data_IF_629631719922
#
_entry.id   IF_629631719922
#
_cell.length_a   1.000
_cell.length_b   1.000
_cell.length_c   1.000
_cell.angle_alpha   90.00
_cell.angle_beta   90.00
_cell.angle_gamma   90.00
#
_symmetry.space_group_name_H-M   'P 1'
#
loop_
_entity.id
_entity.type
_entity.pdbx_description
1 polymer ?
#
# COMPACT_ATOMS: atom_id res chain seq x y z
N UNK A 1 4.26 -14.48 -11.89
CA UNK A 1 4.83 -13.67 -10.49
C UNK A 1 5.98 -12.96 -10.61
N UNK A 2 5.83 -11.35 -10.78
CA UNK A 2 6.94 -10.72 -11.23
C UNK A 2 7.32 -10.11 -9.59
N UNK A 3 8.71 -9.96 -9.63
CA UNK A 3 9.32 -9.28 -7.68
C UNK A 3 9.80 -8.08 -8.02
N UNK A 4 9.15 -7.01 -7.43
CA UNK A 4 10.24 -5.70 -7.87
C UNK A 4 11.24 -5.73 -6.49
N UNK A 5 12.39 -6.04 -6.72
CA UNK A 5 13.89 -5.71 -6.04
C UNK A 5 14.24 -4.14 -5.79
N UNK A 6 13.69 -3.24 -4.99
CA UNK A 6 13.84 -2.29 -4.31
C UNK A 6 14.71 -1.30 -4.57
N UNK A 7 16.10 -1.87 -4.29
CA UNK A 7 17.46 -1.98 -4.79
C UNK A 7 17.87 -1.79 -5.89
N UNK A 8 16.81 -2.22 -7.45
CA UNK A 8 17.40 -2.42 -8.27
C UNK A 8 16.19 -2.58 -8.95
N UNK A 9 15.50 -1.96 -9.42
CA UNK A 9 14.08 -1.70 -9.91
C UNK A 9 14.05 -1.57 -11.00
N UNK A 10 13.03 -2.93 -11.78
CA UNK A 10 13.24 -3.30 -12.80
C UNK A 10 12.71 -2.09 -14.09
N UNK A 11 13.09 -2.28 -15.08
CA UNK A 11 13.12 -0.84 -16.05
C UNK A 11 11.06 -0.73 -16.21
N UNK A 12 10.30 -2.50 -16.84
CA UNK A 12 9.18 -2.37 -16.49
C UNK A 12 8.25 -1.97 -15.56
N UNK A 13 8.94 -1.69 -13.76
CA UNK A 13 7.97 -0.95 -13.31
C UNK A 13 8.43 0.29 -13.37
N UNK A 14 9.25 0.70 -13.57
CA UNK A 14 9.48 2.45 -13.73
C UNK A 14 8.72 2.96 -14.84
N UNK A 15 8.25 1.73 -16.02
CA UNK A 15 7.37 2.91 -16.99
C UNK A 15 5.71 2.61 -15.99
N UNK A 16 5.43 1.93 -15.20
CA UNK A 16 4.49 1.73 -14.36
C UNK A 16 4.09 3.34 -13.33
N UNK A 17 5.25 2.98 -12.29
CA UNK A 17 5.80 4.60 -11.52
C UNK A 17 6.95 4.70 -11.54
N UNK A 18 7.03 6.07 -12.44
CA UNK A 18 8.24 6.30 -12.62
C UNK A 18 8.73 7.29 -11.85
N UNK A 19 8.44 7.11 -10.71
CA UNK A 19 8.53 7.54 -9.37
C UNK A 19 9.30 6.29 -8.06
N UNK A 20 9.09 5.19 -8.89
CA UNK A 20 9.48 4.01 -8.64
C UNK A 20 8.66 3.83 -6.86
N UNK A 21 7.63 3.83 -6.74
CA UNK A 21 6.27 4.15 -5.73
C UNK A 21 5.95 2.22 -5.59
N UNK A 22 5.66 1.70 -4.39
CA UNK A 22 5.68 0.87 -4.18
C UNK A 22 4.00 0.22 -3.85
N UNK A 23 2.94 1.29 -3.36
CA UNK A 23 1.95 1.19 -3.16
C UNK A 23 1.01 0.90 -3.94
N UNK A 24 1.28 0.27 -5.41
CA UNK A 24 0.47 0.19 -6.18
C UNK A 24 -0.68 -1.36 -6.67
N UNK A 25 -1.73 -1.25 -7.56
CA UNK A 25 -1.91 -2.54 -7.84
C UNK A 25 -2.68 -1.90 -9.36
N UNK A 26 -2.66 -2.96 -10.14
CA UNK A 26 -3.36 -2.94 -11.36
C UNK A 26 -5.05 -3.54 -11.14
N UNK A 27 -6.20 -2.34 -11.08
CA UNK A 27 -7.40 -2.51 -10.78
C UNK A 27 -8.21 -2.32 -12.29
N UNK A 28 -9.45 -3.13 -12.50
CA UNK A 28 -9.49 -3.31 -13.86
C UNK A 28 -9.02 -2.13 -14.90
N UNK A 29 -8.02 -3.10 -15.32
CA UNK A 29 -7.09 -2.46 -16.23
C UNK A 29 -6.36 -1.48 -16.20
N UNK A 30 -6.33 -0.69 -14.81
CA UNK A 30 -5.53 0.78 -14.47
C UNK A 30 -4.85 0.88 -13.33
N UNK A 31 -3.63 0.87 -13.11
CA UNK A 31 -2.44 1.25 -12.43
C UNK A 31 -2.75 2.02 -11.58
N UNK A 32 -3.41 2.10 -10.16
CA UNK A 32 -3.34 2.89 -9.03
C UNK A 32 -1.90 2.82 -8.12
N UNK A 33 -1.95 4.23 -8.03
CA UNK A 33 -0.67 4.35 -7.03
C UNK A 33 -1.39 5.13 -5.90
N UNK A 34 -1.11 4.68 -4.81
CA UNK A 34 -1.18 5.14 -3.40
C UNK A 34 -2.40 4.30 -2.87
N UNK A 35 -1.52 3.42 -1.12
CA UNK A 35 -2.26 2.83 -0.99
C UNK A 35 -3.48 3.04 -0.06
N UNK A 36 -4.26 4.07 0.20
CA UNK A 36 -5.41 4.44 0.38
C UNK A 36 -6.28 4.62 -0.01
N UNK A 37 -6.37 4.97 -1.66
CA UNK A 37 -6.90 4.94 -2.96
C UNK A 37 -7.37 3.37 -3.35
N UNK A 38 -6.18 2.31 -3.33
CA UNK A 38 -6.09 1.04 -3.15
C UNK A 38 -6.94 0.25 -2.42
N UNK A 39 -7.31 0.87 -1.57
CA UNK A 39 -7.81 0.06 -0.04
C UNK A 39 -9.68 0.12 -0.30
N UNK A 40 -9.59 1.91 -0.62
CA UNK A 40 -11.09 2.14 -0.99
C UNK A 40 -11.67 1.18 -2.40
N UNK A 41 -10.78 1.61 -3.53
CA UNK A 41 -11.23 0.80 -4.36
C UNK A 41 -11.39 -0.54 -4.13
N UNK A 42 -10.64 -1.45 -3.42
CA UNK A 42 -10.95 -2.85 -2.82
C UNK A 42 -12.21 -2.94 -2.15
N UNK A 43 -12.42 -2.09 -1.39
CA UNK A 43 -13.49 -2.14 -0.07
C UNK A 43 -14.84 -1.86 -1.42
N UNK A 44 -14.59 -0.75 -1.90
CA UNK A 44 -15.48 -0.46 -3.08
C UNK A 44 -16.14 -1.98 -4.19
N UNK A 45 -15.04 -2.51 -4.55
CA UNK A 45 -15.34 -3.60 -5.70
C UNK A 45 -15.78 -4.83 -5.02
N UNK A 46 -14.87 -5.23 -3.69
CA UNK A 46 -15.38 -6.14 -3.00
C UNK A 46 -15.59 -6.07 -1.53
N UNK A 47 -17.18 -5.57 -1.41
CA UNK A 47 -17.33 -4.83 -0.10
C UNK A 47 -17.64 -6.33 1.17
N UNK A 48 -16.98 -7.69 0.86
CA UNK A 48 -16.96 -8.66 1.76
C UNK A 48 -16.20 -9.83 1.93
N UNK A 49 -15.12 -9.82 2.65
CA UNK A 49 -15.15 -8.92 4.52
C UNK A 49 -14.42 -7.63 4.01
N UNK A 50 -15.06 -7.24 4.93
CA UNK A 50 -14.59 -5.55 4.98
C UNK A 50 -13.33 -5.52 5.46
N UNK A 51 -12.69 -4.58 4.97
CA UNK A 51 -11.22 -4.15 4.99
C UNK A 51 -11.09 -2.81 6.15
N UNK A 52 -12.50 -2.40 6.47
CA UNK A 52 -12.26 -1.35 7.47
C UNK A 52 -11.76 -1.97 8.95
N UNK A 53 -11.11 -0.97 9.75
CA UNK A 53 -10.85 -1.16 11.13
C UNK A 53 -12.08 -1.76 11.94
N UNK A 54 -12.57 -2.53 12.45
CA UNK A 54 -13.49 -2.85 13.65
C UNK A 54 -13.04 -1.92 14.67
N UNK A 55 -14.39 -0.77 14.95
CA UNK A 55 -14.37 -0.08 16.40
C UNK A 55 -13.39 -0.52 17.45
N UNK A 56 -13.81 -1.61 18.11
CA UNK A 56 -12.94 -2.23 18.69
C UNK A 56 -11.79 -2.98 19.03
N UNK A 57 -11.43 -3.06 17.42
CA UNK A 57 -9.94 -3.20 16.97
C UNK A 57 -8.73 -1.91 16.48
N UNK A 58 -9.32 -0.67 16.60
CA UNK A 58 -8.93 0.32 16.64
C UNK A 58 -7.30 0.43 16.97
N UNK A 59 -6.49 1.03 16.37
CA UNK A 59 -5.09 0.38 16.86
C UNK A 59 -4.30 0.19 17.90
N UNK A 60 -4.01 -1.28 18.46
CA UNK A 60 -2.48 -0.72 19.82
C UNK A 60 -1.38 -0.52 18.86
N UNK A 61 -1.11 -1.14 17.78
CA UNK A 61 -0.07 -1.40 17.36
C UNK A 61 0.52 0.14 16.34
N UNK A 62 -0.51 1.16 16.29
CA UNK A 62 -0.02 2.21 15.40
C UNK A 62 1.09 3.00 16.85
N UNK A 63 0.88 2.85 17.77
CA UNK A 63 1.96 3.22 18.67
C UNK A 63 3.75 2.64 18.41
N UNK A 64 3.30 1.42 17.98
CA UNK A 64 4.57 0.35 17.80
C UNK A 64 5.27 0.89 16.60
N UNK A 65 4.16 2.16 15.08
CA UNK A 65 4.79 1.98 14.50
C UNK A 65 5.66 3.05 14.03
N UNK A 66 4.41 4.10 15.34
CA UNK A 66 5.72 5.49 15.30
C UNK A 66 6.39 5.53 16.35
N UNK A 67 6.53 4.64 16.99
CA UNK A 67 7.54 4.58 17.90
C UNK A 67 9.47 3.75 16.74
N UNK A 68 8.49 2.64 15.68
CA UNK A 68 9.52 2.74 14.80
C UNK A 68 10.08 3.84 14.06
N UNK A 69 9.09 4.50 13.53
CA UNK A 69 9.56 6.13 12.99
C UNK A 69 10.27 6.98 13.63
N UNK A 70 10.50 7.21 15.05
CA UNK A 70 10.39 8.25 16.02
C UNK A 70 11.96 7.71 16.22
N UNK A 71 12.54 6.03 16.20
CA UNK A 71 13.37 5.62 16.19
C UNK A 71 14.47 5.85 15.55
N UNK A 72 13.83 6.38 14.13
CA UNK A 72 14.60 6.38 13.02
C UNK A 72 14.78 7.62 11.73
N UNK A 73 14.80 9.01 13.13
CA UNK A 73 14.78 10.40 12.66
C UNK A 73 14.90 11.35 14.01
N UNK A 74 16.43 12.09 13.85
CA UNK A 74 17.45 12.22 13.34
C UNK A 74 18.32 10.73 14.96
#
# INVERSE_FOLDING_TARGET
>A
MKLVVLTNKPEWFLEITPEGEVHIAELDENWIVDSDVITKLLEEKYPGPSLEVPPEKGIKDLSTFIGFVKRKGP
#
